data_IF_059023867410
#
_entry.id   IF_059023867410
#
_cell.length_a   1.000
_cell.length_b   1.000
_cell.length_c   1.000
_cell.angle_alpha   90.00
_cell.angle_beta   90.00
_cell.angle_gamma   90.00
#
_symmetry.space_group_name_H-M   'P 1'
#
loop_
_entity.id
_entity.type
_entity.pdbx_description
1 polymer ?
#
# COMPACT_ATOMS: atom_id res chain seq x y z
N UNK A 1 22.13 13.81 20.39
CA UNK A 1 23.49 14.03 21.21
C UNK A 1 24.39 12.69 21.25
N UNK A 2 25.16 12.70 20.79
CA UNK A 2 25.96 11.42 20.44
C UNK A 2 27.14 11.72 21.58
N UNK A 3 27.44 10.75 21.82
CA UNK A 3 29.07 10.63 23.71
C UNK A 3 30.12 11.27 22.46
N UNK A 4 30.82 11.88 23.02
CA UNK A 4 32.08 12.12 22.47
C UNK A 4 32.72 10.93 22.27
N UNK A 5 34.00 10.70 21.75
CA UNK A 5 35.19 9.74 21.57
C UNK A 5 35.72 9.35 22.32
N UNK A 6 36.09 8.37 23.17
CA UNK A 6 37.16 7.55 23.88
C UNK A 6 38.37 7.93 24.16
N UNK A 7 38.62 8.56 24.88
CA UNK A 7 40.37 8.80 25.68
C UNK A 7 41.39 7.85 24.32
N UNK A 8 41.91 8.40 23.66
CA UNK A 8 43.61 7.21 23.24
C UNK A 8 44.87 7.72 23.80
N UNK A 9 45.41 6.37 24.17
CA UNK A 9 46.66 6.79 24.44
C UNK A 9 47.60 8.03 23.76
N UNK A 10 48.01 8.60 24.40
CA UNK A 10 49.31 9.86 23.82
C UNK A 10 50.29 9.36 23.44
N UNK A 11 51.16 7.98 23.88
CA UNK A 11 52.05 7.41 23.82
C UNK A 11 51.29 5.64 23.20
N UNK A 12 52.21 5.62 22.06
CA UNK A 12 52.20 4.05 21.10
C UNK A 12 52.21 2.72 22.16
N UNK A 13 51.06 2.17 22.49
CA UNK A 13 51.37 1.01 23.08
C UNK A 13 51.17 -0.22 22.05
N UNK A 14 51.87 -0.86 21.78
CA UNK A 14 52.38 -2.21 21.19
C UNK A 14 52.17 -3.00 21.95
N UNK A 15 52.96 -4.48 21.29
CA UNK A 15 52.50 -5.31 22.92
C UNK A 15 52.90 -5.36 23.79
N UNK A 16 53.44 -4.51 24.52
CA UNK A 16 53.79 -4.46 25.87
C UNK A 16 52.41 -4.56 27.23
N UNK A 17 51.18 -4.48 26.29
CA UNK A 17 50.09 -5.09 27.77
C UNK A 17 49.90 -5.99 27.26
N UNK A 18 50.28 -7.35 26.09
CA UNK A 18 49.89 -8.36 25.67
C UNK A 18 49.58 -9.22 26.79
N UNK A 19 48.94 -10.64 27.25
CA UNK A 19 49.14 -11.08 28.29
C UNK A 19 50.21 -12.47 28.63
N UNK A 20 51.20 -12.62 29.55
CA UNK A 20 51.49 -13.41 29.31
C UNK A 20 51.27 -14.89 29.76
N UNK A 21 50.04 -14.83 30.47
CA UNK A 21 49.50 -16.07 31.03
C UNK A 21 48.59 -16.92 30.11
N UNK A 22 48.13 -18.07 30.00
CA UNK A 22 47.08 -18.31 29.24
C UNK A 22 45.69 -17.83 29.98
N UNK A 23 44.45 -17.50 29.70
CA UNK A 23 42.88 -17.34 29.96
C UNK A 23 42.59 -18.36 31.19
N UNK A 24 42.43 -18.15 32.12
CA UNK A 24 41.36 -18.76 33.22
C UNK A 24 39.91 -18.91 32.81
N UNK A 25 39.51 -20.26 32.80
CA UNK A 25 38.29 -21.19 32.28
C UNK A 25 36.93 -19.53 33.02
N UNK A 26 37.12 -19.15 33.49
CA UNK A 26 36.21 -17.87 33.87
C UNK A 26 36.11 -16.86 33.02
N UNK A 27 37.68 -16.23 32.71
CA UNK A 27 37.78 -15.21 31.85
C UNK A 27 37.18 -15.98 30.37
N UNK A 28 37.32 -17.23 29.90
CA UNK A 28 36.85 -17.88 28.83
C UNK A 28 35.44 -17.69 28.57
N UNK A 29 34.54 -18.07 29.68
CA UNK A 29 33.80 -18.05 30.27
C UNK A 29 32.72 -16.46 29.92
N UNK A 30 33.43 -15.42 30.57
CA UNK A 30 33.38 -13.78 30.13
C UNK A 30 33.03 -13.40 28.63
N UNK A 31 34.00 -14.08 27.76
CA UNK A 31 34.26 -13.38 26.93
C UNK A 31 33.73 -14.09 25.75
N UNK A 32 33.00 -15.70 25.93
CA UNK A 32 31.61 -15.82 25.35
C UNK A 32 30.53 -15.44 25.72
N UNK A 33 30.35 -14.97 27.12
CA UNK A 33 29.35 -14.34 27.37
C UNK A 33 28.91 -12.60 26.83
N UNK A 34 30.53 -12.16 27.03
CA UNK A 34 30.38 -10.80 25.71
C UNK A 34 29.87 -11.00 24.60
N UNK A 35 30.86 -11.93 23.73
CA UNK A 35 30.03 -12.74 22.28
C UNK A 35 28.73 -12.60 22.05
N UNK A 36 28.20 -13.68 22.90
CA UNK A 36 26.22 -13.80 23.08
C UNK A 36 25.70 -12.04 23.60
N UNK A 37 26.49 -11.32 24.35
CA UNK A 37 25.45 -10.06 24.17
C UNK A 37 25.86 -9.18 23.09
N UNK A 38 26.84 -9.27 22.52
CA UNK A 38 26.86 -8.61 21.22
C UNK A 38 26.39 -9.06 19.88
N UNK A 39 25.84 -10.04 20.05
CA UNK A 39 25.35 -11.01 18.85
C UNK A 39 23.64 -10.70 19.18
N UNK A 40 22.93 -10.44 20.43
CA UNK A 40 21.91 -10.13 20.78
C UNK A 40 21.73 -8.51 20.64
N UNK A 41 22.60 -7.74 20.91
CA UNK A 41 22.88 -6.33 20.66
C UNK A 41 22.47 -6.15 19.45
N UNK A 42 23.43 -6.65 18.09
CA UNK A 42 23.31 -6.50 16.57
C UNK A 42 21.58 -7.07 16.26
N UNK A 43 21.24 -7.75 16.79
CA UNK A 43 19.54 -8.56 16.40
C UNK A 43 18.94 -7.54 16.73
N UNK A 44 19.00 -6.83 18.03
CA UNK A 44 18.07 -5.67 18.52
C UNK A 44 18.32 -4.68 17.96
N UNK A 45 19.35 -4.07 17.38
CA UNK A 45 19.95 -3.06 16.56
C UNK A 45 18.87 -3.04 15.41
N UNK A 46 19.52 -4.45 14.24
CA UNK A 46 18.89 -5.09 13.24
C UNK A 46 17.33 -4.40 13.41
N UNK A 47 16.63 -5.18 14.25
CA UNK A 47 15.17 -5.01 14.46
C UNK A 47 14.84 -3.48 14.04
N UNK A 48 15.84 -2.73 15.44
CA UNK A 48 15.08 -1.61 16.00
C UNK A 48 15.08 -0.59 14.55
N UNK A 49 16.46 -0.69 13.96
CA UNK A 49 16.64 0.07 12.45
C UNK A 49 15.31 -0.04 11.89
N UNK A 50 15.23 -1.30 11.48
CA UNK A 50 14.29 -1.80 10.61
C UNK A 50 12.91 -1.42 10.67
N UNK A 51 12.52 -1.61 11.91
CA UNK A 51 11.45 -1.24 12.49
C UNK A 51 11.04 0.80 12.12
N UNK A 52 11.96 1.56 12.25
CA UNK A 52 12.21 2.60 12.69
C UNK A 52 12.24 3.20 11.09
N UNK A 53 13.05 2.55 10.18
CA UNK A 53 13.19 3.30 8.54
C UNK A 53 11.85 3.14 8.44
N UNK A 54 10.85 1.40 8.34
CA UNK A 54 9.87 1.08 7.74
C UNK A 54 8.64 2.24 8.41
N UNK A 55 8.50 2.65 9.56
CA UNK A 55 7.59 3.76 10.43
C UNK A 55 7.33 4.65 9.53
N UNK A 56 8.75 5.18 9.75
CA UNK A 56 9.12 6.84 9.05
C UNK A 56 8.84 6.81 7.43
N UNK A 57 9.37 6.03 6.83
CA UNK A 57 8.45 5.75 5.48
C UNK A 57 7.36 5.57 5.37
N UNK A 58 6.45 4.69 5.80
CA UNK A 58 5.04 4.57 5.85
C UNK A 58 4.37 6.08 6.26
N UNK A 59 4.62 6.59 6.88
CA UNK A 59 4.15 7.60 7.90
C UNK A 59 3.93 9.23 6.28
N UNK A 60 5.70 9.23 5.91
CA UNK A 60 5.94 9.60 5.09
C UNK A 60 4.90 9.82 3.66
N UNK A 61 4.55 8.32 3.36
CA UNK A 61 3.79 7.96 2.33
C UNK A 61 2.44 8.45 2.62
N UNK A 62 2.00 8.18 3.81
CA UNK A 62 0.62 8.47 3.85
C UNK A 62 0.21 10.33 4.41
N UNK A 63 1.40 11.08 4.59
CA UNK A 63 0.87 12.29 4.99
C UNK A 63 1.43 12.75 2.74
N UNK A 64 2.02 12.26 2.60
CA UNK A 64 2.37 12.35 1.15
C UNK A 64 0.56 12.28 0.19
N UNK A 65 0.35 11.32 0.50
CA UNK A 65 -1.09 10.78 -0.34
C UNK A 65 -2.19 11.88 0.42
N UNK A 66 -2.38 11.92 1.70
CA UNK A 66 -3.38 12.76 2.71
C UNK A 66 -3.11 14.59 1.94
N UNK A 67 -1.35 14.87 1.51
CA UNK A 67 -1.82 16.32 1.01
C UNK A 67 -2.28 16.29 -0.60
N UNK A 68 -1.88 15.21 -1.34
CA UNK A 68 -2.34 14.85 -2.76
C UNK A 68 -3.85 14.55 -3.03
N UNK A 69 -4.73 14.24 -1.47
CA UNK A 69 -6.07 13.63 -1.70
C UNK A 69 -6.28 12.75 -2.40
N UNK A 70 -5.46 11.74 -2.03
CA UNK A 70 -5.58 10.27 -2.88
C UNK A 70 -6.45 9.45 -1.95
N UNK A 71 -7.44 8.39 -2.57
CA UNK A 71 -8.04 8.01 -2.46
C UNK A 71 -7.82 6.17 -2.93
N UNK A 72 -7.88 5.32 -2.03
CA UNK A 72 -7.90 3.68 -2.42
C UNK A 72 -9.21 3.24 -1.99
N UNK A 73 -9.15 1.77 -2.27
CA UNK A 73 -9.84 1.12 -1.80
C UNK A 73 -11.08 1.04 -0.66
N UNK A 74 -10.48 1.63 0.52
CA UNK A 74 -10.41 1.89 2.00
C UNK A 74 -11.30 3.11 1.41
N UNK A 75 -11.29 4.08 1.06
CA UNK A 75 -12.33 5.43 0.93
C UNK A 75 -12.21 5.91 2.31
N UNK A 76 -10.90 6.45 2.86
CA UNK A 76 -10.85 6.85 4.35
C UNK A 76 -10.14 8.46 3.49
N UNK A 77 -11.01 9.04 2.63
CA UNK A 77 -10.29 10.53 2.13
C UNK A 77 -10.99 11.58 3.01
N UNK A 78 -11.23 12.31 4.27
CA UNK A 78 -12.52 13.26 4.48
C UNK A 78 -12.77 14.12 3.74
N UNK A 79 -11.70 14.73 2.84
CA UNK A 79 -11.43 15.62 1.79
C UNK A 79 -12.20 15.80 0.26
N UNK A 80 -12.50 14.13 -0.01
CA UNK A 80 -13.38 13.85 -1.03
C UNK A 80 -14.86 14.51 -1.06
N UNK A 81 -14.57 15.27 -2.62
CA UNK A 81 -16.20 15.56 -3.08
C UNK A 81 -16.85 14.47 -3.12
N UNK A 82 -18.58 14.66 -2.62
CA UNK A 82 -19.19 13.51 -2.58
C UNK A 82 -19.69 12.54 -3.68
N UNK A 83 -19.59 13.14 -4.88
CA UNK A 83 -19.84 13.29 -6.48
C UNK A 83 -18.66 12.14 -6.62
N UNK A 84 -17.38 12.39 -6.61
CA UNK A 84 -16.67 11.41 -6.49
C UNK A 84 -16.33 10.10 -5.32
N UNK A 85 -16.92 10.59 -4.26
CA UNK A 85 -17.04 9.46 -3.41
C UNK A 85 -18.06 8.77 -3.64
N UNK A 86 -19.10 8.59 -4.36
CA UNK A 86 -20.19 8.46 -4.39
C UNK A 86 -19.74 7.07 -6.32
N UNK A 87 -19.17 7.98 -6.89
CA UNK A 87 -18.76 7.28 -8.42
C UNK A 87 -17.45 6.58 -7.56
N UNK A 88 -16.31 6.44 -7.03
CA UNK A 88 -15.39 5.64 -6.33
C UNK A 88 -16.17 4.60 -5.77
N UNK A 89 -16.81 4.50 -4.69
CA UNK A 89 -17.64 3.96 -4.10
C UNK A 89 -18.41 2.39 -5.01
N UNK A 90 -18.94 3.29 -6.33
CA UNK A 90 -19.49 2.31 -7.03
C UNK A 90 -18.71 1.21 -7.90
N UNK A 91 -17.52 2.29 -8.02
CA UNK A 91 -16.30 1.58 -8.32
C UNK A 91 -15.56 0.50 -7.73
N UNK A 92 -15.55 0.71 -6.38
CA UNK A 92 -14.85 -0.08 -5.63
C UNK A 92 -15.73 -0.92 -5.07
N UNK A 93 -17.05 -0.92 -4.81
CA UNK A 93 -17.67 -1.58 -4.14
C UNK A 93 -19.37 -2.24 -4.25
N UNK A 94 -19.83 -0.74 -5.24
CA UNK A 94 -21.07 -1.01 -5.20
C UNK A 94 -21.03 -1.79 -7.46
N UNK A 95 -21.73 -1.03 -7.98
CA UNK A 95 -22.33 -1.33 -9.73
C UNK A 95 -22.12 0.20 -10.30
N UNK A 96 -21.17 0.56 -10.68
CA UNK A 96 -21.44 1.60 -11.80
C UNK A 96 -22.40 1.00 -13.16
N UNK A 97 -23.45 2.62 -12.96
CA UNK A 97 -24.60 2.17 -13.72
C UNK A 97 -25.13 3.52 -14.01
N UNK A 98 -26.25 3.19 -15.23
CA UNK A 98 -26.44 4.87 -15.29
C UNK A 98 -28.45 4.92 -15.34
N UNK A 99 -28.73 6.04 -14.04
CA UNK A 99 -30.39 6.08 -13.71
C UNK A 99 -31.15 6.02 -14.99
N UNK A 100 -32.35 5.19 -15.10
CA UNK A 100 -33.13 6.11 -16.26
C UNK A 100 -33.79 7.38 -16.29
N UNK A 101 -33.64 8.05 -15.40
CA UNK A 101 -34.34 9.13 -15.34
C UNK A 101 -33.22 10.19 -15.67
N UNK A 102 -32.06 9.92 -16.13
CA UNK A 102 -31.12 10.90 -17.35
C UNK A 102 -30.95 11.16 -18.22
N UNK A 103 -31.05 12.31 -19.26
CA UNK A 103 -31.15 11.97 -20.55
C UNK A 103 -30.43 11.61 -21.11
N UNK A 104 -30.29 10.92 -21.98
CA UNK A 104 -28.83 10.21 -23.05
C UNK A 104 -27.83 10.78 -22.69
N UNK A 105 -27.51 12.19 -23.18
CA UNK A 105 -26.28 12.95 -23.32
C UNK A 105 -25.32 12.80 -21.22
N UNK A 106 -26.75 12.92 -20.47
CA UNK A 106 -26.10 12.98 -19.08
C UNK A 106 -25.46 11.61 -18.69
N UNK A 107 -25.97 10.23 -19.40
CA UNK A 107 -25.61 8.86 -19.16
C UNK A 107 -24.16 8.82 -20.06
N UNK A 108 -24.16 9.57 -21.20
CA UNK A 108 -22.86 9.71 -21.87
C UNK A 108 -21.39 10.16 -21.06
N UNK A 109 -21.89 11.56 -20.24
CA UNK A 109 -21.10 12.32 -19.64
C UNK A 109 -20.39 11.52 -18.60
N UNK A 110 -21.67 10.63 -18.01
CA UNK A 110 -21.96 9.72 -16.34
C UNK A 110 -20.76 8.66 -16.67
N UNK A 111 -21.12 8.05 -17.90
CA UNK A 111 -19.96 6.53 -18.13
C UNK A 111 -18.33 7.38 -18.89
N UNK A 112 -18.79 8.85 -19.20
CA UNK A 112 -17.01 9.37 -19.81
C UNK A 112 -16.05 9.60 -18.33
N UNK A 113 -17.24 10.14 -17.51
CA UNK A 113 -16.35 10.31 -15.69
C UNK A 113 -15.92 9.09 -15.50
N UNK A 114 -16.99 8.26 -15.25
CA UNK A 114 -16.82 6.66 -14.60
C UNK A 114 -15.48 6.42 -15.47
N UNK A 115 -14.95 6.34 -16.73
CA UNK A 115 -14.03 5.55 -17.80
C UNK A 115 -12.85 6.49 -17.18
N UNK A 116 -12.60 8.03 -17.27
CA UNK A 116 -11.95 9.06 -16.85
C UNK A 116 -10.80 8.73 -15.39
N UNK A 117 -11.98 8.51 -14.49
CA UNK A 117 -11.24 8.22 -13.18
C UNK A 117 -10.90 6.64 -12.98
N UNK A 118 -11.37 5.75 -13.40
CA UNK A 118 -11.30 4.49 -13.55
C UNK A 118 -9.69 4.50 -14.78
N UNK A 119 -9.74 4.98 -15.59
CA UNK A 119 -8.32 5.01 -16.31
C UNK A 119 -7.15 5.48 -15.66
N UNK A 120 -7.50 6.08 -15.14
CA UNK A 120 -6.89 7.54 -14.14
C UNK A 120 -6.06 6.47 -12.69
N UNK A 121 -7.17 5.80 -12.28
CA UNK A 121 -6.81 5.13 -10.74
C UNK A 121 -6.13 3.72 -11.58
N UNK A 122 -6.71 3.14 -12.46
CA UNK A 122 -6.01 1.91 -13.02
C UNK A 122 -5.14 1.81 -14.14
N UNK A 123 -3.51 1.43 -14.02
CA UNK A 123 -2.89 1.92 -14.87
C UNK A 123 -3.28 0.08 -15.74
N UNK A 124 -2.17 0.00 -16.75
CA UNK A 124 -2.06 -1.12 -17.51
C UNK A 124 -1.40 -2.67 -16.58
N UNK A 125 -0.95 -1.98 -15.83
CA UNK A 125 -0.53 -3.80 -15.04
C UNK A 125 -1.84 -4.03 -14.24
N UNK A 126 -2.04 -2.85 -13.30
CA UNK A 126 -3.36 -3.49 -12.85
C UNK A 126 -4.40 -4.26 -13.58
N UNK A 127 -4.90 -5.58 -12.87
CA UNK A 127 -5.59 -6.91 -13.87
C UNK A 127 -6.44 -6.52 -13.74
N UNK A 128 -7.50 -5.54 -12.91
CA UNK A 128 -8.78 -5.00 -13.00
C UNK A 128 -8.86 -4.32 -14.24
N UNK A 129 -7.96 -3.46 -15.02
CA UNK A 129 -8.31 -2.37 -16.12
C UNK A 129 -8.62 -3.08 -16.97
N UNK A 130 -8.52 -4.37 -17.54
CA UNK A 130 -9.03 -4.75 -18.68
C UNK A 130 -10.67 -5.05 -18.70
N UNK A 131 -11.11 -5.95 -17.69
CA UNK A 131 -12.32 -6.11 -17.07
C UNK A 131 -12.98 -5.01 -16.91
N UNK A 132 -12.87 -3.65 -16.37
CA UNK A 132 -13.49 -2.53 -15.78
C UNK A 132 -13.73 -2.05 -17.07
N UNK A 133 -12.96 -1.46 -18.28
CA UNK A 133 -12.79 -1.18 -19.45
C UNK A 133 -14.10 -1.64 -20.13
N UNK A 134 -14.11 -3.25 -20.26
CA UNK A 134 -14.80 -3.70 -21.16
C UNK A 134 -16.21 -3.72 -20.56
N UNK A 135 -16.54 -3.63 -19.20
CA UNK A 135 -17.78 -2.82 -18.20
C UNK A 135 -18.35 -1.67 -18.61
N UNK A 136 -17.67 -1.12 -19.03
CA UNK A 136 -17.86 0.90 -18.92
C UNK A 136 -18.25 0.64 -20.43
N UNK A 137 -17.23 0.38 -21.18
CA UNK A 137 -17.59 -0.02 -22.84
C UNK A 137 -19.05 -0.77 -22.84
N UNK A 138 -19.27 -1.75 -22.43
CA UNK A 138 -20.96 -2.07 -22.22
C UNK A 138 -21.88 -1.06 -22.21
N UNK A 139 -21.87 -0.57 -21.32
CA UNK A 139 -22.84 0.77 -20.07
C UNK A 139 -22.72 1.83 -21.82
N UNK A 140 -21.29 2.54 -22.17
CA UNK A 140 -21.51 3.44 -23.63
C UNK A 140 -22.29 2.62 -24.86
N UNK A 141 -22.21 1.43 -24.89
CA UNK A 141 -23.17 0.84 -26.08
C UNK A 141 -24.68 0.43 -25.90
N UNK A 142 -24.64 0.71 -24.59
CA UNK A 142 -26.37 0.95 -24.15
C UNK A 142 -26.82 1.72 -23.43
N UNK A 143 -26.80 2.56 -24.18
CA UNK A 143 -27.18 4.34 -22.96
C UNK A 143 -28.37 4.36 -23.39
N UNK A 144 -29.43 3.93 -24.55
CA UNK A 144 -30.60 3.81 -24.65
C UNK A 144 -31.39 3.18 -24.35
N UNK A 145 -30.66 2.36 -23.89
CA UNK A 145 -31.37 1.18 -23.04
C UNK A 145 -31.64 1.42 -21.23
N UNK A 146 -32.99 0.43 -20.99
CA UNK A 146 -33.07 0.21 -19.85
C UNK A 146 -32.33 -0.05 -18.90
N UNK A 147 -32.66 0.32 -17.71
CA UNK A 147 -31.34 -0.64 -16.54
C UNK A 147 -31.67 -1.96 -16.94
N UNK A 148 -32.79 -2.26 -16.86
CA UNK A 148 -32.81 -3.88 -16.64
C UNK A 148 -32.56 -4.48 -18.05
N UNK A 149 -32.93 -3.83 -18.89
CA UNK A 149 -31.80 -4.40 -20.41
C UNK A 149 -31.08 -4.23 -20.14
N UNK A 150 -29.77 -3.32 -19.51
CA UNK A 150 -28.79 -3.09 -19.61
C UNK A 150 -28.12 -4.08 -18.99
N UNK A 151 -28.42 -4.84 -17.68
CA UNK A 151 -28.05 -5.23 -16.81
C UNK A 151 -28.20 -6.25 -17.51
N UNK A 152 -29.16 -7.44 -18.23
CA UNK A 152 -28.86 -8.53 -18.74
C UNK A 152 -27.49 -8.70 -19.48
N UNK A 153 -27.51 -7.53 -20.29
CA UNK A 153 -26.46 -7.21 -21.56
C UNK A 153 -25.08 -7.36 -21.02
N UNK A 154 -24.40 -6.72 -20.04
CA UNK A 154 -23.49 -6.00 -19.09
C UNK A 154 -23.03 -7.39 -18.07
N UNK A 155 -23.92 -8.14 -17.50
CA UNK A 155 -23.64 -8.94 -16.63
C UNK A 155 -22.58 -9.71 -16.52
N UNK A 156 -22.16 -10.23 -17.38
CA UNK A 156 -20.84 -11.19 -17.72
C UNK A 156 -19.39 -10.38 -18.27
N UNK A 157 -19.67 -8.70 -18.51
CA UNK A 157 -18.51 -8.09 -18.26
C UNK A 157 -18.48 -7.79 -16.82
N UNK A 158 -19.49 -7.30 -16.10
CA UNK A 158 -19.50 -6.68 -14.80
C UNK A 158 -18.73 -8.11 -13.86
N UNK A 159 -19.38 -9.06 -13.90
CA UNK A 159 -18.86 -10.58 -12.64
C UNK A 159 -17.52 -10.70 -12.78
N UNK A 160 -17.16 -10.29 -14.40
CA UNK A 160 -15.13 -10.47 -14.25
C UNK A 160 -14.59 -9.16 -13.78
N UNK A 161 -14.75 -8.06 -13.95
CA UNK A 161 -14.80 -7.00 -13.31
C UNK A 161 -15.15 -6.94 -11.33
N UNK A 162 -16.02 -7.64 -10.79
CA UNK A 162 -16.77 -7.59 -9.62
C UNK A 162 -15.83 -8.79 -8.86
N UNK A 163 -15.12 -9.74 -9.81
CA UNK A 163 -14.27 -10.62 -9.22
C UNK A 163 -12.75 -10.26 -8.87
N UNK A 164 -12.56 -9.46 -9.76
CA UNK A 164 -11.38 -8.70 -9.84
C UNK A 164 -10.82 -7.79 -8.67
N UNK A 165 -12.01 -7.58 -8.27
CA UNK A 165 -12.32 -6.17 -7.14
C UNK A 165 -12.55 -6.97 -5.74
N UNK A 166 -13.23 -7.81 -5.27
CA UNK A 166 -13.01 -8.54 -4.69
C UNK A 166 -12.15 -9.57 -4.70
N UNK A 167 -10.92 -9.91 -5.44
CA UNK A 167 -9.73 -10.35 -5.21
C UNK A 167 -8.79 -9.19 -4.82
N UNK A 168 -8.58 -8.24 -4.98
CA UNK A 168 -8.06 -6.79 -4.68
C UNK A 168 -8.79 -6.83 -3.29
N UNK A 169 -9.88 -6.36 -3.08
CA UNK A 169 -10.01 -6.36 -1.12
C UNK A 169 -9.80 -7.42 -0.50
N UNK A 170 -10.00 -8.62 -1.06
CA UNK A 170 -9.39 -10.17 -0.27
C UNK A 170 -7.42 -9.89 0.08
N UNK A 171 -7.11 -9.48 -1.00
CA UNK A 171 -5.43 -9.41 -1.28
C UNK A 171 -5.23 -8.03 0.19
N UNK A 172 -5.73 -7.24 0.10
CA UNK A 172 -5.38 -5.58 1.21
C UNK A 172 -6.32 -6.94 2.59
N UNK A 173 -7.01 -6.83 2.43
CA UNK A 173 -7.33 -7.92 4.25
C UNK A 173 -6.56 -8.78 4.50
N UNK A 174 -5.87 -9.50 3.41
CA UNK A 174 -4.77 -9.85 4.09
C UNK A 174 -3.54 -9.88 4.51
N UNK A 175 -3.05 -8.70 3.62
CA UNK A 175 -1.84 -8.24 3.80
C UNK A 175 -1.81 -7.01 4.83
N UNK A 176 -2.95 -7.11 5.63
CA UNK A 176 -2.64 -6.24 7.53
C UNK A 176 -3.34 -7.30 8.36
N UNK A 177 -3.30 -8.47 7.94
CA UNK A 177 -3.16 -9.65 8.96
C UNK A 177 -2.21 -9.61 9.59
#
# INVERSE_FOLDING_TARGET
MSLPRLPTSNVEVSFVSAPIQPLDPSQIKNEKLRSQLHAIERELKDWWISRKLLRERNLGLYNLFQRHNFTGLSINQPNLPDVERVMWNDLVQGKPDLEDSLSLDAREMKVDLYTKVFKQAADLENPCRIPGVMYLRCLGDTLGESQSARTSTCLNAFSSFDACRKGLLQQQATAMK
#
